data_IF_448041810995
#
_entry.id   IF_448041810995
#
_cell.length_a   1.000
_cell.length_b   1.000
_cell.length_c   1.000
_cell.angle_alpha   90.00
_cell.angle_beta   90.00
_cell.angle_gamma   90.00
#
_symmetry.space_group_name_H-M   'P 1'
#
loop_
_entity.id
_entity.type
_entity.pdbx_description
1 polymer ?
#
# COMPACT_ATOMS: atom_id res chain seq x y z
N UNK A 1 2.69 28.83 19.09
CA UNK A 1 3.14 28.44 17.85
C UNK A 1 3.81 26.83 17.82
N UNK A 2 3.70 26.29 17.02
CA UNK A 2 4.09 24.50 17.19
C UNK A 2 5.82 24.94 16.72
N UNK A 3 6.73 24.80 17.17
CA UNK A 3 8.01 24.76 16.94
C UNK A 3 8.20 24.16 15.96
N UNK A 4 9.00 24.63 14.53
CA UNK A 4 9.42 24.46 13.69
C UNK A 4 10.72 23.84 13.78
N UNK A 5 11.51 22.86 13.28
CA UNK A 5 12.36 21.98 13.49
C UNK A 5 13.26 22.77 12.83
N UNK A 6 14.76 23.60 13.34
CA UNK A 6 15.90 24.18 12.75
C UNK A 6 16.80 22.61 12.24
N UNK A 7 17.00 23.21 10.83
CA UNK A 7 17.68 22.44 10.07
C UNK A 7 19.13 23.28 9.51
N UNK A 8 20.12 22.11 9.75
CA UNK A 8 21.44 23.13 9.36
C UNK A 8 22.01 22.23 8.13
N UNK A 9 21.70 22.61 6.79
CA UNK A 9 23.09 22.42 5.62
C UNK A 9 24.76 22.72 5.97
N UNK A 10 25.02 21.35 6.43
CA UNK A 10 26.60 21.64 6.11
C UNK A 10 27.02 21.29 5.33
N UNK A 11 28.15 22.24 4.31
CA UNK A 11 28.77 21.74 3.14
C UNK A 11 29.63 21.12 3.59
N UNK A 12 30.34 20.07 2.68
CA UNK A 12 31.64 19.22 2.69
C UNK A 12 32.53 20.13 2.14
N UNK A 13 33.74 19.85 3.77
CA UNK A 13 34.91 20.47 3.46
C UNK A 13 35.83 19.83 2.30
N UNK A 14 36.39 20.51 1.10
CA UNK A 14 37.18 19.89 0.33
C UNK A 14 37.86 19.37 1.20
N UNK A 15 39.22 18.07 0.79
CA UNK A 15 39.72 17.39 1.37
C UNK A 15 39.45 16.34 3.07
N UNK A 16 38.35 16.43 2.98
CA UNK A 16 37.88 15.00 3.99
C UNK A 16 37.18 14.40 3.11
N UNK A 17 37.13 12.89 4.06
CA UNK A 17 36.06 11.99 2.97
C UNK A 17 34.79 11.79 3.33
N UNK A 18 34.14 11.58 2.65
CA UNK A 18 32.42 12.17 2.82
C UNK A 18 31.94 11.48 3.85
N UNK A 19 31.05 11.90 4.99
CA UNK A 19 30.53 10.37 5.55
C UNK A 19 29.95 9.41 5.14
N UNK A 20 30.01 8.06 5.95
CA UNK A 20 29.46 7.11 5.40
C UNK A 20 27.44 7.12 5.40
N UNK A 21 27.35 7.48 3.90
CA UNK A 21 26.13 7.30 3.93
C UNK A 21 25.30 6.45 3.23
N UNK A 22 24.22 6.11 4.34
CA UNK A 22 23.79 4.91 4.27
C UNK A 22 22.64 4.94 2.44
N UNK A 23 22.47 6.46 2.13
CA UNK A 23 21.59 6.42 1.01
C UNK A 23 22.20 7.71 -0.22
N UNK A 24 22.93 7.77 -0.87
CA UNK A 24 23.42 8.69 -1.94
C UNK A 24 22.21 9.36 -3.14
N UNK A 25 22.16 10.35 -3.29
CA UNK A 25 21.15 11.06 -4.15
C UNK A 25 22.41 11.76 -4.94
N UNK A 26 21.93 11.54 -6.89
CA UNK A 26 22.87 12.19 -7.60
C UNK A 26 21.80 13.75 -8.13
N UNK A 27 20.69 13.69 -7.52
CA UNK A 27 19.79 14.93 -7.87
C UNK A 27 19.88 15.92 -7.16
N UNK A 28 19.76 17.23 -7.84
CA UNK A 28 19.21 18.57 -6.48
C UNK A 28 18.18 18.46 -6.00
N UNK A 29 18.43 18.68 -4.48
CA UNK A 29 17.46 18.14 -3.42
C UNK A 29 17.28 19.96 -3.19
N UNK A 30 15.45 19.99 -3.00
CA UNK A 30 15.21 21.25 -2.22
C UNK A 30 14.27 20.76 -1.20
N UNK A 31 15.41 21.27 -0.18
CA UNK A 31 14.67 21.31 1.40
C UNK A 31 13.81 22.09 1.90
N UNK A 32 12.31 21.77 2.30
CA UNK A 32 11.45 22.70 2.77
C UNK A 32 10.78 22.40 3.78
N UNK A 33 10.18 23.00 5.34
CA UNK A 33 9.56 22.80 6.61
C UNK A 33 7.61 23.53 5.48
N UNK A 34 6.81 22.36 5.96
CA UNK A 34 5.46 22.81 6.37
C UNK A 34 5.12 22.50 7.58
N UNK A 35 5.74 22.67 8.63
CA UNK A 35 5.82 22.72 9.99
C UNK A 35 5.02 23.90 10.37
N UNK A 36 5.07 25.18 9.73
CA UNK A 36 4.86 26.76 9.78
C UNK A 36 3.23 26.76 9.80
N UNK A 37 3.23 28.12 8.86
CA UNK A 37 1.17 28.33 8.56
C UNK A 37 0.75 27.71 7.79
N UNK A 38 0.86 26.73 7.43
CA UNK A 38 0.13 25.68 6.13
C UNK A 38 -0.72 25.22 7.29
N UNK A 39 -2.18 25.35 6.10
CA UNK A 39 -3.32 24.45 6.75
C UNK A 39 -4.44 25.75 5.95
N UNK A 40 -4.35 26.65 5.76
CA UNK A 40 -5.79 27.75 4.92
C UNK A 40 -4.75 27.95 3.67
N UNK A 41 -5.84 27.90 2.62
CA UNK A 41 -5.48 28.19 1.17
C UNK A 41 -4.38 29.72 1.06
N UNK A 42 -4.28 30.59 1.34
CA UNK A 42 -3.43 31.77 1.20
C UNK A 42 -2.27 31.28 1.56
N UNK A 43 -1.90 31.24 2.92
CA UNK A 43 0.06 30.14 3.30
C UNK A 43 0.09 29.22 2.42
N UNK A 44 -0.78 28.30 2.00
CA UNK A 44 -0.46 27.17 1.73
C UNK A 44 0.11 27.75 0.24
N UNK A 45 -0.26 28.21 -0.49
CA UNK A 45 -0.01 29.13 -1.74
C UNK A 45 1.10 30.15 -1.57
N UNK A 46 1.27 31.08 -0.73
CA UNK A 46 2.11 32.29 -0.50
C UNK A 46 3.16 31.92 0.33
N UNK A 47 3.68 30.87 1.00
CA UNK A 47 4.41 30.65 1.90
C UNK A 47 5.09 29.44 1.47
N UNK A 48 4.58 28.59 0.74
CA UNK A 48 4.86 27.14 0.17
C UNK A 48 5.10 27.49 -1.14
N UNK A 49 3.59 26.88 -2.03
CA UNK A 49 3.33 26.40 -3.36
C UNK A 49 4.17 27.25 -4.33
N UNK A 50 4.04 28.72 -4.10
CA UNK A 50 4.68 29.26 -5.00
C UNK A 50 5.99 29.65 -4.86
N UNK A 51 6.67 29.37 -3.46
CA UNK A 51 8.01 29.16 -3.51
C UNK A 51 8.68 28.18 -3.98
N UNK A 52 8.19 27.34 -3.98
CA UNK A 52 8.34 26.03 -4.51
C UNK A 52 8.69 26.02 -5.74
N UNK A 53 7.20 26.99 -6.75
CA UNK A 53 7.68 26.52 -7.99
C UNK A 53 8.64 27.63 -8.24
N UNK A 54 8.66 28.69 -7.85
CA UNK A 54 9.51 29.57 -8.54
C UNK A 54 11.17 28.93 -8.32
N UNK A 55 11.34 28.05 -7.22
CA UNK A 55 12.80 27.36 -6.55
C UNK A 55 12.88 26.22 -7.73
N UNK A 56 12.10 25.25 -7.79
CA UNK A 56 12.02 24.11 -8.50
C UNK A 56 12.13 23.87 -10.03
N UNK A 57 10.88 24.74 -10.45
CA UNK A 57 10.69 24.73 -11.73
C UNK A 57 11.84 24.40 -12.93
N UNK A 58 12.77 25.23 -12.66
CA UNK A 58 13.64 25.56 -13.24
C UNK A 58 14.61 24.08 -13.69
N UNK A 59 14.27 22.91 -12.84
CA UNK A 59 14.89 21.86 -12.83
C UNK A 59 14.33 20.92 -13.64
N UNK A 60 12.80 21.05 -14.24
CA UNK A 60 11.83 20.37 -15.14
C UNK A 60 11.42 19.13 -14.61
N UNK A 61 11.65 18.84 -13.29
CA UNK A 61 11.42 17.54 -12.63
C UNK A 61 12.36 17.01 -12.11
N UNK A 62 13.59 17.10 -12.71
CA UNK A 62 14.93 16.86 -11.67
C UNK A 62 15.20 17.18 -10.30
N UNK A 63 14.65 16.92 -9.68
CA UNK A 63 14.41 18.13 -8.49
C UNK A 63 13.88 16.99 -7.46
N UNK A 64 14.34 16.64 -5.92
CA UNK A 64 14.40 15.90 -4.74
C UNK A 64 13.63 16.24 -3.67
N UNK A 65 12.98 16.63 -3.81
CA UNK A 65 11.79 17.20 -2.30
C UNK A 65 12.16 16.41 -1.19
N UNK A 66 12.50 17.39 -0.14
CA UNK A 66 13.10 16.90 1.31
C UNK A 66 12.21 17.66 1.81
N UNK A 67 11.49 16.79 2.99
CA UNK A 67 9.90 17.95 3.56
C UNK A 67 9.91 17.69 5.08
N UNK A 68 10.62 18.66 5.72
CA UNK A 68 10.81 18.71 7.15
C UNK A 68 9.42 19.26 7.83
N UNK A 69 8.99 18.63 9.10
CA UNK A 69 7.55 18.85 9.90
C UNK A 69 6.73 18.23 8.79
N UNK A 70 6.68 17.12 8.42
CA UNK A 70 5.82 16.49 7.06
C UNK A 70 4.30 16.70 7.71
N UNK A 71 3.09 16.76 6.81
CA UNK A 71 1.43 16.86 7.61
C UNK A 71 1.45 15.83 6.18
N UNK A 72 0.93 14.69 6.40
CA UNK A 72 0.58 13.98 5.05
C UNK A 72 -0.77 14.47 4.62
N UNK A 73 -1.62 14.99 5.58
CA UNK A 73 -2.67 15.51 4.95
C UNK A 73 -2.71 16.83 3.90
N UNK A 74 -1.65 17.48 3.76
CA UNK A 74 -1.05 18.47 2.95
C UNK A 74 -0.72 18.51 1.94
N UNK A 75 0.29 17.10 2.14
CA UNK A 75 0.83 16.74 1.02
C UNK A 75 -0.25 16.08 0.07
N UNK A 76 -1.26 15.24 0.51
CA UNK A 76 -2.44 14.87 -0.05
C UNK A 76 -3.35 15.71 -0.72
N UNK A 77 -3.01 17.06 0.15
CA UNK A 77 -4.08 17.75 -0.99
C UNK A 77 -3.69 19.10 -1.88
N UNK A 78 -2.32 18.75 -1.48
CA UNK A 78 -1.39 19.52 -3.24
C UNK A 78 -0.60 18.53 -3.67
N UNK A 79 -0.64 17.57 -3.70
CA UNK A 79 0.03 16.17 -4.31
C UNK A 79 -0.34 16.12 -5.85
N UNK A 80 -0.39 16.44 -6.45
CA UNK A 80 -1.05 16.82 -7.63
C UNK A 80 -0.13 18.27 -8.42
N UNK A 81 0.25 18.93 -7.31
CA UNK A 81 0.93 20.05 -8.14
C UNK A 81 2.48 20.00 -7.62
N UNK A 82 2.31 18.89 -6.84
CA UNK A 82 3.77 18.48 -6.21
C UNK A 82 4.21 17.49 -7.56
N UNK A 83 3.38 16.61 -7.86
CA UNK A 83 3.60 16.08 -8.64
C UNK A 83 4.05 16.38 -10.63
N UNK A 84 4.01 18.21 -10.58
CA UNK A 84 4.54 18.61 -11.69
C UNK A 84 5.80 19.44 -11.54
N UNK A 85 6.14 19.52 -10.32
CA UNK A 85 7.40 20.13 -10.01
C UNK A 85 8.43 19.04 -10.07
N UNK A 86 8.51 18.20 -9.73
CA UNK A 86 9.38 16.77 -9.08
C UNK A 86 8.87 15.48 -10.01
N UNK A 87 9.16 14.74 -10.77
CA UNK A 87 9.59 13.04 -10.78
C UNK A 87 9.97 12.08 -9.79
N UNK A 88 9.98 12.51 -8.61
CA UNK A 88 10.51 11.86 -7.37
C UNK A 88 9.75 11.88 -6.00
N UNK A 89 9.43 10.82 -5.96
CA UNK A 89 8.52 10.93 -4.45
C UNK A 89 9.03 11.67 -3.40
N UNK A 90 8.28 12.22 -2.64
CA UNK A 90 8.72 13.24 -1.42
C UNK A 90 9.74 12.06 -0.54
N UNK A 91 10.67 12.70 0.11
CA UNK A 91 11.48 12.19 1.52
C UNK A 91 10.90 13.09 2.52
N UNK A 92 10.42 12.52 3.40
CA UNK A 92 10.41 13.25 4.88
C UNK A 92 11.45 12.75 5.74
N UNK A 93 11.89 14.12 5.87
CA UNK A 93 13.33 14.46 6.54
C UNK A 93 12.85 14.47 8.09
N UNK A 94 12.38 14.31 8.06
CA UNK A 94 11.59 13.79 10.12
C UNK A 94 11.71 12.62 10.23
N UNK A 95 11.96 11.36 9.33
CA UNK A 95 11.49 10.14 9.45
C UNK A 95 12.87 9.31 8.90
N UNK A 96 13.77 9.49 9.57
CA UNK A 96 14.59 8.37 10.10
C UNK A 96 14.07 6.96 10.86
N UNK A 97 13.31 6.32 10.10
CA UNK A 97 12.47 4.98 10.73
C UNK A 97 11.30 5.52 11.36
N UNK A 98 10.15 4.78 11.40
CA UNK A 98 8.23 5.10 11.40
C UNK A 98 8.27 4.75 12.96
N UNK A 99 8.94 6.04 13.59
CA UNK A 99 8.79 6.35 14.81
C UNK A 99 7.59 7.40 15.16
N UNK A 100 6.45 7.38 15.72
CA UNK A 100 5.83 8.85 15.76
C UNK A 100 6.29 9.73 16.76
N UNK A 101 5.87 10.88 17.22
CA UNK A 101 6.65 11.76 18.46
C UNK A 101 6.86 11.24 19.27
N UNK A 102 5.71 10.44 19.72
CA UNK A 102 5.76 9.61 21.07
C UNK A 102 5.94 8.14 21.18
N UNK A 103 6.77 7.99 20.17
CA UNK A 103 7.70 6.72 20.25
C UNK A 103 7.06 5.22 19.93
N UNK A 104 5.69 5.69 19.61
CA UNK A 104 4.94 3.99 19.40
C UNK A 104 4.87 3.99 17.84
N UNK A 105 5.02 2.61 16.97
CA UNK A 105 4.58 1.96 16.07
C UNK A 105 4.02 1.36 15.76
N UNK A 106 3.37 1.02 14.43
CA UNK A 106 2.01 0.04 13.90
C UNK A 106 2.75 -1.20 14.43
N UNK A 107 3.80 -1.94 14.77
CA UNK A 107 3.80 -2.75 15.57
C UNK A 107 3.26 -2.65 17.08
N UNK A 108 3.36 -2.09 17.15
CA UNK A 108 2.74 -1.62 18.95
C UNK A 108 0.90 -1.69 19.12
N UNK A 109 0.83 -1.40 17.79
CA UNK A 109 -0.63 -0.76 17.38
C UNK A 109 -1.09 -2.27 17.42
N UNK A 110 -0.64 -3.07 16.62
CA UNK A 110 -0.76 -4.57 16.71
C UNK A 110 -0.76 -5.16 17.62
N UNK A 111 -0.08 -5.23 18.55
CA UNK A 111 0.25 -5.84 19.94
C UNK A 111 -0.46 -5.52 20.76
N UNK A 112 -1.02 -4.26 21.08
CA UNK A 112 -2.28 -3.79 20.98
C UNK A 112 -3.57 -4.57 20.72
N UNK A 113 -4.02 -4.55 19.37
CA UNK A 113 -5.27 -5.19 18.82
C UNK A 113 -5.06 -6.25 19.29
N UNK A 114 -3.94 -6.90 19.31
CA UNK A 114 -3.83 -8.29 19.43
C UNK A 114 -4.09 -9.38 20.59
N UNK A 115 -4.10 -7.97 22.05
CA UNK A 115 -4.07 -8.28 23.37
C UNK A 115 -5.87 -8.23 23.74
N UNK A 116 -5.97 -6.72 22.63
CA UNK A 116 -7.72 -6.37 22.92
C UNK A 116 -9.03 -7.83 22.52
N UNK A 117 -8.22 -8.43 21.07
CA UNK A 117 -9.01 -9.52 20.78
C UNK A 117 -8.94 -10.56 20.85
N UNK A 118 -7.52 -10.91 21.75
CA UNK A 118 -7.54 -12.47 21.80
C UNK A 118 -6.55 -13.03 21.00
N UNK A 119 -6.07 -12.68 19.99
CA UNK A 119 -5.49 -13.01 18.73
C UNK A 119 -4.15 -13.78 19.29
N UNK A 120 -4.28 -15.14 19.06
CA UNK A 120 -3.54 -15.98 19.71
C UNK A 120 -1.94 -16.31 18.45
N UNK A 121 -2.21 -15.72 17.26
CA UNK A 121 -0.99 -16.12 16.07
C UNK A 121 -0.25 -14.98 16.04
N UNK A 122 1.14 -15.12 17.13
CA UNK A 122 1.69 -13.87 16.37
C UNK A 122 2.16 -14.05 15.18
N UNK A 123 2.70 -15.17 14.50
CA UNK A 123 3.42 -15.46 13.22
C UNK A 123 2.83 -16.66 12.12
N UNK A 124 2.45 -16.40 11.22
CA UNK A 124 1.83 -16.59 10.23
C UNK A 124 3.10 -18.54 10.00
N UNK A 125 4.29 -18.28 10.84
CA UNK A 125 5.18 -19.90 10.78
C UNK A 125 3.89 -21.33 10.71
N UNK A 126 3.96 -22.35 10.52
CA UNK A 126 4.09 -23.54 10.93
C UNK A 126 3.64 -23.54 11.94
N UNK A 127 2.72 -23.73 12.97
CA UNK A 127 2.77 -24.60 14.31
C UNK A 127 4.05 -25.75 14.00
N UNK A 128 4.65 -25.45 15.23
CA UNK A 128 5.59 -26.18 15.79
C UNK A 128 6.38 -27.74 15.26
N UNK A 129 5.19 -28.63 14.70
CA UNK A 129 5.68 -29.69 13.87
C UNK A 129 6.40 -29.56 12.57
N UNK A 130 7.98 -29.32 12.48
CA UNK A 130 8.20 -29.63 10.93
C UNK A 130 7.42 -30.72 10.41
N UNK A 131 7.29 -31.77 10.72
CA UNK A 131 7.01 -32.82 9.79
C UNK A 131 5.43 -33.09 9.47
N UNK A 132 4.71 -32.36 9.80
CA UNK A 132 3.82 -32.10 9.37
C UNK A 132 2.87 -31.56 7.86
N UNK A 133 3.20 -33.00 7.14
CA UNK A 133 2.98 -32.76 5.90
C UNK A 133 1.61 -32.40 5.26
N UNK A 134 0.43 -32.44 6.50
CA UNK A 134 -0.77 -32.67 6.41
C UNK A 134 -1.31 -31.43 6.75
N UNK A 135 -0.72 -30.06 7.13
CA UNK A 135 -1.23 -28.95 7.31
C UNK A 135 -0.91 -27.99 6.37
N UNK A 136 -2.11 -27.48 5.34
CA UNK A 136 -1.89 -27.09 4.10
C UNK A 136 -2.26 -25.15 4.75
N UNK A 137 -1.52 -24.34 3.83
CA UNK A 137 -1.07 -23.01 4.11
C UNK A 137 -2.94 -22.39 4.51
N UNK A 138 -3.47 -21.66 5.12
CA UNK A 138 -4.70 -20.91 5.13
C UNK A 138 -4.35 -19.89 4.33
N UNK A 139 -5.39 -19.89 3.46
CA UNK A 139 -6.12 -18.76 2.98
C UNK A 139 -7.34 -18.02 3.13
N UNK A 140 -7.18 -16.91 2.89
CA UNK A 140 -8.29 -15.99 3.21
C UNK A 140 -8.67 -15.06 2.15
N UNK A 141 -10.17 -15.43 1.32
CA UNK A 141 -10.49 -14.52 -0.15
C UNK A 141 -10.95 -13.27 0.73
N UNK A 142 -11.11 -12.16 0.90
CA UNK A 142 -11.98 -11.52 1.08
C UNK A 142 -12.58 -10.82 -0.22
N UNK A 143 -14.05 -11.17 0.30
CA UNK A 143 -15.29 -11.15 -0.67
C UNK A 143 -15.62 -9.78 -0.61
N UNK A 144 -16.57 -9.45 -1.84
CA UNK A 144 -17.27 -7.97 -1.80
C UNK A 144 -18.63 -8.37 -2.98
N UNK A 145 -19.89 -7.85 -2.29
CA UNK A 145 -20.71 -7.69 -3.40
C UNK A 145 -21.52 -6.87 -4.14
N UNK A 146 -21.14 -5.71 -3.91
CA UNK A 146 -21.50 -4.47 -4.70
C UNK A 146 -20.55 -4.02 -5.77
N UNK A 147 -18.99 -3.56 -5.22
CA UNK A 147 -18.33 -3.00 -6.40
C UNK A 147 -16.99 -4.15 -6.28
N UNK A 148 -16.15 -4.00 -7.04
CA UNK A 148 -15.11 -4.18 -7.87
C UNK A 148 -15.24 -6.12 -6.90
N UNK A 149 -16.47 -6.90 -7.11
CA UNK A 149 -16.65 -8.06 -6.57
C UNK A 149 -15.83 -8.96 -7.68
N UNK A 150 -15.56 -10.07 -7.16
CA UNK A 150 -14.69 -11.22 -7.56
C UNK A 150 -16.05 -12.48 -8.47
N UNK A 151 -16.28 -12.11 -9.64
CA UNK A 151 -16.98 -12.72 -10.74
C UNK A 151 -16.44 -14.62 -10.93
N UNK A 152 -15.21 -14.68 -10.61
CA UNK A 152 -14.91 -16.21 -10.73
C UNK A 152 -14.06 -17.10 -9.37
N UNK A 153 -15.14 -16.29 -7.64
CA UNK A 153 -14.85 -16.48 -6.43
C UNK A 153 -14.32 -17.86 -6.59
N UNK A 154 -15.25 -18.87 -6.61
CA UNK A 154 -15.84 -20.49 -6.87
C UNK A 154 -14.13 -20.81 -7.70
N UNK A 155 -14.29 -20.47 -9.05
CA UNK A 155 -13.00 -20.64 -9.67
C UNK A 155 -11.84 -20.14 -9.09
N UNK A 156 -11.55 -19.37 -8.33
CA UNK A 156 -10.29 -19.24 -7.50
C UNK A 156 -9.93 -20.06 -6.27
N UNK A 157 -11.20 -19.81 -5.38
CA UNK A 157 -11.27 -21.23 -4.29
C UNK A 157 -10.68 -22.77 -4.76
N UNK A 158 -11.62 -22.88 -5.59
CA UNK A 158 -11.20 -24.31 -6.47
C UNK A 158 -9.19 -25.04 -6.74
N UNK A 159 -9.34 -23.65 -7.63
CA UNK A 159 -8.20 -23.28 -7.87
C UNK A 159 -6.69 -23.17 -6.37
N UNK A 160 -7.02 -22.72 -5.64
CA UNK A 160 -6.34 -22.24 -4.97
C UNK A 160 -6.46 -23.76 -3.66
N UNK A 161 -7.40 -24.65 -3.64
CA UNK A 161 -7.45 -25.88 -2.89
C UNK A 161 -6.50 -26.73 -3.44
N UNK A 162 -6.75 -26.48 -5.06
CA UNK A 162 -5.58 -27.65 -5.66
C UNK A 162 -3.94 -27.20 -5.65
N UNK A 163 -3.97 -26.11 -5.28
CA UNK A 163 -2.33 -25.70 -4.52
C UNK A 163 -1.94 -26.34 -3.22
N UNK A 164 -2.93 -26.85 -2.44
CA UNK A 164 -2.84 -27.11 -1.24
C UNK A 164 -3.34 -25.49 0.09
N UNK A 165 -4.35 -24.87 -0.48
CA UNK A 165 -4.53 -24.32 0.82
C UNK A 165 -5.81 -24.56 1.12
N UNK A 166 -6.08 -24.20 2.56
CA UNK A 166 -7.51 -24.54 3.06
C UNK A 166 -7.57 -22.69 3.07
N UNK A 167 -9.00 -22.65 2.15
CA UNK A 167 -9.31 -21.69 1.40
C UNK A 167 -10.98 -21.17 2.65
N UNK A 168 -10.77 -20.18 2.86
CA UNK A 168 -12.03 -19.60 3.61
C UNK A 168 -12.34 -18.13 2.67
N UNK A 169 -13.41 -18.20 2.54
CA UNK A 169 -13.87 -16.42 1.79
C UNK A 169 -14.90 -16.19 3.02
N UNK A 170 -14.34 -14.60 3.11
CA UNK A 170 -15.47 -13.89 4.09
C UNK A 170 -15.57 -12.42 3.26
N UNK A 171 -17.05 -12.17 3.52
CA UNK A 171 -17.19 -10.60 3.36
C UNK A 171 -17.43 -9.87 4.52
N UNK A 172 -17.01 -9.12 4.53
CA UNK A 172 -17.02 -7.94 5.97
C UNK A 172 -18.07 -6.80 5.03
N UNK A 173 -18.95 -6.86 5.64
CA UNK A 173 -20.40 -5.98 6.31
C UNK A 173 -20.16 -5.04 7.34
N UNK A 174 -20.89 -3.61 7.47
CA UNK A 174 -20.74 -2.64 8.44
C UNK A 174 -21.53 -3.71 9.69
N UNK A 175 -22.20 -5.10 9.75
CA UNK A 175 -22.42 -5.70 11.03
C UNK A 175 -21.69 -6.70 11.41
N UNK A 176 -20.61 -6.70 10.43
CA UNK A 176 -19.64 -7.97 10.89
C UNK A 176 -19.30 -7.66 12.75
N UNK A 177 -19.32 -8.88 13.23
CA UNK A 177 -18.40 -8.96 14.30
C UNK A 177 -17.01 -8.75 14.25
N UNK A 178 -16.95 -7.21 14.73
CA UNK A 178 -14.78 -7.03 14.47
C UNK A 178 -14.14 -8.38 15.30
N UNK A 179 -14.69 -8.28 16.51
CA UNK A 179 -13.95 -9.74 16.88
C UNK A 179 -13.69 -10.75 16.45
N UNK A 180 -14.76 -11.48 16.19
CA UNK A 180 -14.78 -12.77 15.16
C UNK A 180 -14.05 -12.96 14.00
N UNK A 181 -14.28 -11.43 13.44
CA UNK A 181 -13.50 -11.28 11.97
C UNK A 181 -11.98 -10.73 12.41
N UNK A 182 -11.55 -9.64 13.55
CA UNK A 182 -9.99 -10.22 13.79
C UNK A 182 -9.41 -11.60 13.82
N UNK A 183 -9.81 -12.47 14.45
CA UNK A 183 -9.76 -13.96 14.76
C UNK A 183 -9.24 -14.74 13.63
N UNK A 184 -10.92 -14.33 12.71
CA UNK A 184 -10.43 -15.12 11.30
C UNK A 184 -9.31 -14.75 10.28
N UNK A 185 -8.84 -13.61 10.31
CA UNK A 185 -8.15 -12.73 9.67
C UNK A 185 -6.76 -13.40 10.42
N UNK A 186 -6.64 -13.47 11.53
CA UNK A 186 -5.40 -13.69 12.55
C UNK A 186 -5.25 -15.00 12.09
N UNK A 187 -6.01 -16.00 11.86
CA UNK A 187 -5.90 -17.42 10.96
C UNK A 187 -5.18 -17.84 9.62
N UNK A 188 -5.31 -16.72 9.17
CA UNK A 188 -4.86 -16.82 7.77
C UNK A 188 -3.54 -16.14 7.53
N UNK A 189 -2.67 -17.25 6.60
CA UNK A 189 -1.76 -17.20 6.44
C UNK A 189 -0.94 -16.29 5.03
N UNK A 190 -1.83 -16.56 4.28
CA UNK A 190 -2.43 -15.35 3.03
C UNK A 190 -3.66 -14.95 3.05
N UNK A 191 -3.86 -13.53 2.33
CA UNK A 191 -4.81 -13.03 2.56
C UNK A 191 -4.88 -12.30 1.13
N UNK A 192 -6.10 -12.54 0.12
CA UNK A 192 -6.12 -12.14 -0.75
C UNK A 192 -7.49 -11.16 -1.01
N UNK A 193 -7.61 -9.94 -1.78
CA UNK A 193 -8.60 -9.16 -1.81
C UNK A 193 -8.71 -8.09 -2.99
N UNK A 194 -9.60 -7.69 -3.54
CA UNK A 194 -9.30 -6.38 -4.07
C UNK A 194 -9.22 -5.29 -4.18
N UNK A 195 -8.45 -4.09 -4.23
CA UNK A 195 -7.76 -2.93 -3.66
C UNK A 195 -9.50 -2.56 -2.72
N UNK A 196 -9.05 -1.93 -1.42
CA UNK A 196 -10.20 -1.26 -0.99
C UNK A 196 -10.42 -2.16 0.73
N UNK A 197 -11.41 -1.41 1.48
CA UNK A 197 -11.41 -1.07 2.40
C UNK A 197 -11.74 -2.78 3.17
N UNK A 198 -11.98 -3.68 2.59
CA UNK A 198 -11.57 -4.63 3.31
C UNK A 198 -11.04 -5.17 3.31
N UNK A 199 -9.29 -5.10 2.86
CA UNK A 199 -8.64 -5.08 2.57
C UNK A 199 -7.48 -4.93 3.80
N UNK A 200 -8.06 -3.90 4.74
CA UNK A 200 -7.30 -2.69 5.46
C UNK A 200 -7.19 -3.29 6.97
N UNK A 201 -7.98 -4.51 7.06
CA UNK A 201 -8.20 -5.96 8.01
C UNK A 201 -6.97 -6.15 7.92
N UNK A 202 -5.44 -6.35 7.14
CA UNK A 202 -4.45 -6.54 7.05
C UNK A 202 -3.60 -6.56 8.35
N UNK A 203 -3.90 -5.91 9.27
CA UNK A 203 -3.67 -5.25 10.27
C UNK A 203 -3.77 -6.37 11.68
N UNK A 204 -4.64 -7.59 11.27
CA UNK A 204 -5.27 -8.46 12.04
C UNK A 204 -4.02 -9.86 11.84
N UNK A 205 -2.98 -9.93 10.45
CA UNK A 205 -2.56 -10.72 10.09
C UNK A 205 -1.72 -10.95 10.69
N UNK A 206 -0.81 -11.88 11.39
CA UNK A 206 -0.17 -12.41 11.81
C UNK A 206 1.51 -12.09 11.13
N UNK A 207 2.68 -12.08 11.92
CA UNK A 207 3.97 -11.53 11.29
C UNK A 207 4.32 -12.80 10.42
N UNK A 208 4.70 -12.27 8.97
CA UNK A 208 5.04 -13.15 8.13
C UNK A 208 4.17 -13.75 7.18
N UNK A 209 2.47 -13.36 7.60
CA UNK A 209 1.58 -13.48 6.64
C UNK A 209 2.05 -12.74 5.31
N UNK A 210 1.12 -13.00 3.88
CA UNK A 210 1.58 -12.91 2.72
C UNK A 210 0.16 -11.88 2.36
N UNK A 211 0.07 -10.85 1.84
CA UNK A 211 -0.79 -10.07 2.03
C UNK A 211 -0.66 -9.97 0.25
N UNK A 212 -2.21 -10.77 -0.88
CA UNK A 212 -2.20 -10.55 -2.36
C UNK A 212 -3.09 -8.94 -2.26
N UNK A 213 -2.52 -8.17 -3.00
CA UNK A 213 -3.75 -7.09 -3.28
C UNK A 213 -3.95 -7.21 -4.90
N UNK A 214 -5.44 -7.88 -4.85
CA UNK A 214 -5.88 -7.41 -6.53
C UNK A 214 -5.99 -6.20 -7.25
N UNK A 215 -5.11 -5.71 -7.89
CA UNK A 215 -5.29 -4.32 -8.26
C UNK A 215 -5.90 -3.54 -9.60
N UNK A 216 -7.46 -3.23 -9.79
CA UNK A 216 -8.30 -2.88 -10.47
C UNK A 216 -7.49 -2.07 -11.54
N UNK A 217 -8.25 -2.27 -12.87
CA UNK A 217 -7.47 -0.93 -13.83
C UNK A 217 -7.47 0.23 -13.43
N UNK A 218 -7.09 1.13 -13.90
CA UNK A 218 -7.07 2.53 -14.18
C UNK A 218 -6.26 3.45 -13.79
N UNK A 219 -4.77 2.31 -14.04
CA UNK A 219 -3.72 3.65 -13.35
C UNK A 219 -3.68 4.05 -11.58
N UNK A 220 -3.93 3.22 -11.01
CA UNK A 220 -4.33 3.17 -9.69
C UNK A 220 -2.84 2.84 -9.11
N UNK A 221 -1.71 2.71 -9.66
CA UNK A 221 -0.84 2.26 -8.85
C UNK A 221 -0.24 3.18 -7.93
N UNK A 222 -0.37 4.43 -7.64
CA UNK A 222 -0.19 5.39 -6.43
C UNK A 222 -1.04 5.08 -5.52
N UNK A 223 -2.35 4.58 -5.37
CA UNK A 223 -2.93 4.26 -4.44
C UNK A 223 -2.74 2.78 -3.95
N UNK A 224 -2.59 1.83 -4.74
CA UNK A 224 -2.23 0.39 -4.08
C UNK A 224 -0.84 0.72 -3.32
N UNK A 225 -0.04 1.17 -3.46
CA UNK A 225 1.28 1.53 -3.52
C UNK A 225 1.28 1.64 -1.87
N UNK A 226 0.29 3.68 -1.78
CA UNK A 226 0.57 4.10 -0.44
C UNK A 226 -0.92 3.90 0.05
N UNK A 227 -1.84 2.76 0.00
CA UNK A 227 -2.80 1.90 0.93
C UNK A 227 -1.80 0.79 1.60
N UNK A 228 -1.12 -0.35 0.49
CA UNK A 228 -1.37 -1.01 1.21
C UNK A 228 0.37 -1.59 0.59
N UNK A 229 1.09 -1.61 0.20
CA UNK A 229 2.38 -2.07 -0.20
C UNK A 229 3.37 -0.82 0.65
N UNK A 230 3.55 0.04 0.90
CA UNK A 230 4.41 0.99 2.03
C UNK A 230 4.02 0.33 3.04
N UNK A 231 2.53 0.45 3.51
CA UNK A 231 2.24 0.04 5.23
C UNK A 231 3.13 -1.35 5.52
N UNK A 232 2.96 -2.10 4.45
CA UNK A 232 3.12 -4.08 4.84
C UNK A 232 4.37 -4.32 5.71
N UNK A 233 5.47 -4.23 4.87
CA UNK A 233 6.73 -3.98 5.72
C UNK A 233 6.60 -3.89 7.41
N UNK A 234 6.38 -2.71 7.60
CA UNK A 234 6.00 -1.69 8.80
C UNK A 234 5.22 -2.57 9.73
N UNK A 235 4.30 -3.33 9.20
CA UNK A 235 2.92 -4.48 10.03
C UNK A 235 3.51 -5.48 9.79
N UNK A 236 4.94 -6.13 9.31
CA UNK A 236 5.49 -7.39 9.11
C UNK A 236 4.86 -8.12 8.51
N UNK A 237 4.70 -7.77 7.11
CA UNK A 237 3.71 -8.12 6.27
C UNK A 237 4.70 -9.00 4.77
N UNK A 238 4.33 -9.65 4.01
CA UNK A 238 5.09 -9.93 2.92
C UNK A 238 3.88 -9.18 1.80
N UNK A 239 3.98 -8.42 1.30
CA UNK A 239 3.39 -7.78 -0.23
C UNK A 239 3.45 -8.19 -1.32
N UNK A 240 2.95 -8.55 -1.84
CA UNK A 240 2.18 -8.94 -3.49
C UNK A 240 1.06 -8.32 -4.22
N UNK A 241 1.57 -7.59 -5.37
CA UNK A 241 0.20 -6.92 -6.00
C UNK A 241 -0.03 -8.07 -7.46
N UNK A 242 -0.93 -7.88 -7.41
CA UNK A 242 -2.09 -8.78 -8.46
C UNK A 242 -2.84 -7.99 -9.37
N UNK A 243 -1.89 -7.51 -10.46
CA UNK A 243 -2.57 -6.23 -11.54
C UNK A 243 -3.56 -6.87 -12.17
N UNK A 244 -4.76 -6.67 -12.66
CA UNK A 244 -5.46 -7.42 -13.73
C UNK A 244 -5.09 -6.50 -15.13
N UNK A 245 -5.59 -7.21 -16.32
CA UNK A 245 -5.33 -7.11 -17.50
C UNK A 245 -7.10 -6.47 -17.71
N UNK A 246 -7.01 -5.98 -19.20
CA UNK A 246 -8.36 -5.61 -19.20
C UNK A 246 -9.39 -6.83 -19.74
N UNK A 247 -9.09 -7.56 -19.85
CA UNK A 247 -10.31 -9.14 -20.08
C UNK A 247 -10.83 -9.47 -18.85
N UNK A 248 -9.98 -9.51 -17.39
CA UNK A 248 -10.07 -9.27 -16.70
C UNK A 248 -11.01 -8.24 -15.50
N UNK A 249 -11.28 -7.54 -16.35
CA UNK A 249 -12.61 -6.70 -15.83
C UNK A 249 -13.31 -6.39 -16.51
N UNK A 250 -15.22 -6.35 -15.74
CA UNK A 250 -16.44 -6.22 -16.61
C UNK A 250 -15.86 -4.95 -17.23
N UNK A 251 -15.09 -3.72 -17.15
CA UNK A 251 -14.98 -2.72 -18.12
C UNK A 251 -15.32 -3.04 -19.34
N UNK A 252 -14.68 -4.50 -19.53
CA UNK A 252 -14.34 -4.37 -21.91
C UNK A 252 -15.48 -5.43 -21.74
N UNK A 253 -16.58 -5.79 -20.99
CA UNK A 253 -18.05 -5.54 -21.49
C UNK A 253 -18.58 -4.75 -21.82
N UNK A 254 -18.48 -3.54 -21.28
CA UNK A 254 -19.49 -1.89 -21.28
C UNK A 254 -18.47 -1.47 -22.45
N UNK A 255 -17.33 -1.37 -22.65
CA UNK A 255 -16.91 -0.55 -23.40
C UNK A 255 -15.95 -0.98 -24.27
N UNK A 256 -15.99 -0.51 -26.16
CA UNK A 256 -15.46 -0.72 -26.77
C UNK A 256 -13.99 -1.01 -26.70
N UNK A 257 -13.52 -2.07 -27.20
CA UNK A 257 -11.50 -2.00 -26.89
C UNK A 257 -11.25 -1.07 -27.23
N UNK A 258 -11.19 0.09 -28.40
CA UNK A 258 -10.84 1.42 -28.72
C UNK A 258 -11.33 2.34 -27.18
N UNK A 259 -11.97 2.41 -26.40
CA UNK A 259 -12.57 3.41 -25.64
C UNK A 259 -11.51 3.95 -24.80
N UNK A 260 -11.62 5.00 -24.67
CA UNK A 260 -10.32 5.81 -23.49
C UNK A 260 -10.39 5.12 -22.43
N UNK A 261 -11.25 4.59 -21.31
CA UNK A 261 -11.44 3.14 -20.10
C UNK A 261 -10.26 2.56 -20.33
N UNK A 262 -10.35 1.57 -21.63
CA UNK A 262 -9.38 0.77 -21.62
C UNK A 262 -8.16 0.79 -22.34
N UNK A 263 -7.68 2.24 -23.05
CA UNK A 263 -6.75 2.33 -23.83
C UNK A 263 -5.87 3.24 -23.11
N UNK A 264 -6.29 4.74 -22.62
CA UNK A 264 -6.15 6.04 -21.91
C UNK A 264 -6.40 5.91 -20.74
N UNK A 265 -6.08 5.31 -19.35
CA UNK A 265 -6.61 5.18 -18.47
C UNK A 265 -6.84 7.10 -17.65
N UNK A 266 -5.29 7.56 -18.47
CA UNK A 266 -5.03 8.57 -17.74
C UNK A 266 -5.63 9.98 -18.56
N UNK A 267 -6.36 9.58 -19.18
CA UNK A 267 -7.57 10.77 -19.95
C UNK A 267 -9.11 10.97 -19.10
N UNK A 268 -9.22 9.56 -17.96
CA UNK A 268 -9.99 9.76 -17.19
C UNK A 268 -9.17 10.21 -15.76
N UNK A 269 -7.79 10.20 -15.64
CA UNK A 269 -7.32 10.85 -14.23
C UNK A 269 -7.56 12.30 -14.39
N UNK A 270 -7.42 12.66 -16.14
CA UNK A 270 -7.59 14.48 -16.13
C UNK A 270 -8.97 14.58 -15.39
N UNK A 271 -9.72 14.08 -15.72
CA UNK A 271 -11.16 14.23 -15.26
C UNK A 271 -11.19 14.79 -13.67
N UNK A 272 -10.47 14.24 -13.16
CA UNK A 272 -10.18 14.39 -11.78
C UNK A 272 -11.28 13.07 -11.08
N UNK A 273 -10.86 12.90 -9.13
CA UNK A 273 -11.02 11.66 -8.99
C UNK A 273 -12.43 11.43 -8.82
N UNK A 274 -12.97 11.90 -8.67
CA UNK A 274 -14.99 11.67 -9.10
C UNK A 274 -14.79 10.94 -10.23
N UNK A 275 -14.18 10.72 -11.61
CA UNK A 275 -14.34 10.10 -12.60
C UNK A 275 -14.06 9.06 -12.49
N UNK A 276 -12.57 8.99 -12.25
CA UNK A 276 -11.52 8.11 -11.70
C UNK A 276 -12.23 7.19 -10.44
N UNK A 277 -12.71 7.58 -9.39
CA UNK A 277 -12.96 6.51 -8.75
C UNK A 277 -14.65 5.86 -9.28
N UNK A 278 -15.52 6.92 -9.28
CA UNK A 278 -16.99 6.10 -10.17
C UNK A 278 -16.32 5.24 -11.66
N UNK A 279 -15.63 5.54 -12.48
CA UNK A 279 -15.44 4.38 -13.72
C UNK A 279 -14.23 3.16 -13.04
N UNK A 280 -13.54 3.20 -12.03
CA UNK A 280 -12.52 2.02 -11.91
C UNK A 280 -12.46 1.71 -10.61
N UNK A 281 -13.99 2.38 -9.78
CA UNK A 281 -13.89 2.10 -8.43
C UNK A 281 -14.79 1.31 -7.68
N UNK A 282 -15.75 1.94 -8.27
CA UNK A 282 -17.31 1.67 -8.40
C UNK A 282 -18.02 0.92 -9.66
N UNK A 283 -18.16 1.36 -10.78
CA UNK A 283 -18.18 0.45 -12.02
C UNK A 283 -17.45 -0.46 -12.74
N UNK A 284 -16.81 -1.54 -11.71
CA UNK A 284 -15.49 -1.82 -12.14
C UNK A 284 -16.02 -3.33 -11.26
N UNK A 285 -16.17 -4.57 -11.41
CA UNK A 285 -15.85 -6.03 -11.26
C UNK A 285 -14.55 -6.68 -11.45
N UNK A 286 -14.22 -7.87 -11.48
CA UNK A 286 -13.16 -8.26 -11.74
C UNK A 286 -13.06 -9.99 -11.58
N UNK A 287 -12.50 -10.02 -12.84
CA UNK A 287 -12.24 -11.93 -13.00
C UNK A 287 -10.67 -12.14 -13.15
N UNK A 288 -10.34 -12.21 -12.56
CA UNK A 288 -8.79 -12.86 -12.17
C UNK A 288 -8.42 -14.28 -13.13
N UNK A 289 -7.43 -14.30 -13.87
CA UNK A 289 -6.96 -15.26 -14.83
C UNK A 289 -6.57 -16.36 -13.93
N UNK A 290 -6.97 -17.31 -13.64
CA UNK A 290 -7.41 -18.34 -13.07
C UNK A 290 -5.31 -19.14 -13.04
N UNK A 291 -5.07 -19.23 -14.20
CA UNK A 291 -3.39 -19.42 -14.39
C UNK A 291 -2.76 -18.17 -14.04
N UNK A 292 -2.74 -17.46 -14.21
CA UNK A 292 -1.92 -15.76 -14.29
C UNK A 292 -2.30 -16.03 -12.17
N UNK A 293 -3.23 -16.09 -12.01
CA UNK A 293 -3.47 -16.39 -10.17
C UNK A 293 -3.08 -17.61 -9.75
N UNK A 294 -3.34 -18.35 -10.70
CA UNK A 294 -2.17 -19.38 -10.06
C UNK A 294 -0.74 -19.65 -9.61
N UNK A 295 -0.14 -18.36 -10.77
CA UNK A 295 1.40 -18.60 -10.29
C UNK A 295 1.80 -17.36 -9.22
N UNK A 296 0.95 -16.44 -9.30
CA UNK A 296 1.10 -15.35 -7.97
C UNK A 296 0.41 -16.30 -6.40
N UNK A 297 -0.23 -17.46 -6.43
CA UNK A 297 -0.15 -17.97 -5.26
C UNK A 297 0.98 -18.82 -5.08
N UNK A 298 1.73 -19.36 -5.99
CA UNK A 298 2.69 -20.57 -5.95
C UNK A 298 3.76 -19.61 -5.46
N UNK A 299 3.75 -18.17 -5.92
CA UNK A 299 5.19 -17.25 -5.34
C UNK A 299 4.56 -16.65 -3.91
N UNK A 300 3.10 -16.45 -3.46
CA UNK A 300 2.66 -16.72 -2.37
C UNK A 300 3.63 -17.28 -1.17
N UNK A 301 3.51 -18.90 -1.74
CA UNK A 301 3.76 -19.85 -0.78
C UNK A 301 5.22 -20.19 -0.30
N UNK A 302 5.94 -18.97 -1.61
CA UNK A 302 7.88 -18.71 -0.98
C UNK A 302 7.77 -18.18 -0.16
N UNK A 303 7.15 -17.18 0.06
CA UNK A 303 7.50 -16.11 1.10
C UNK A 303 6.91 -16.48 2.21
N UNK A 304 6.20 -17.70 2.58
CA UNK A 304 5.63 -18.13 3.82
C UNK A 304 6.66 -18.66 4.76
N UNK A 305 6.97 -18.40 6.55
CA UNK A 305 7.95 -18.89 7.08
C UNK A 305 8.14 -20.43 6.80
N UNK A 306 9.10 -20.86 6.32
CA UNK A 306 9.27 -22.04 5.84
C UNK A 306 10.01 -22.11 7.45
N UNK A 307 9.75 -23.54 8.24
CA UNK A 307 10.94 -23.50 9.50
C UNK A 307 12.14 -24.09 8.93
N UNK A 308 13.20 -23.45 8.69
CA UNK A 308 14.74 -23.43 8.84
C UNK A 308 15.15 -22.48 10.13
N UNK A 309 15.11 -23.06 11.04
CA UNK A 309 16.67 -22.53 11.77
C UNK A 309 17.48 -23.60 11.82
N UNK A 310 18.49 -23.44 10.63
CA UNK A 310 19.52 -24.43 11.09
C UNK A 310 20.85 -23.58 11.46
N UNK A 311 20.90 -24.29 12.88
CA UNK A 311 21.81 -23.14 13.72
C UNK A 311 23.56 -22.80 13.09
#
# INVERSE_FOLDING_TARGET
MRNIKEWTMKPFPIGEPPPRCTVNHTVPALVFSIGGFTGNLFHDFTDVIVPLFISSYQFRGEVQFVVADIKPWWVSKFIVILKQLSDYDIIDANNEEDRTPTGYSIVDFKAMLRKAYGLERPTAAPSGDPWDIRRKPRMLIISRKKTRAFLNERGMTDMAMSLGFDVRVAEPDATTDLAKFARLVNSADVMIGVHGAGLTNMVFLPAGAVLIQVVPMGGLDWVARDTFKKPSPDMQLKYMDYRIQADESTLSDEYPADHPVLKDPYSIHKQGWNALSKTYLDNQNVRPHLGRLRNALMDALKHLPHGRKEA
#
